data_IF_732847436755
#
_entry.id   IF_732847436755
#
_cell.length_a   1.000
_cell.length_b   1.000
_cell.length_c   1.000
_cell.angle_alpha   90.00
_cell.angle_beta   90.00
_cell.angle_gamma   90.00
#
_symmetry.space_group_name_H-M   'P 1'
#
loop_
_entity.id
_entity.type
_entity.pdbx_description
1 polymer ?
#
# COMPACT_ATOMS: atom_id res chain seq x y z
N UNK A 1 1.81 19.91 30.52
CA UNK A 1 1.13 20.66 29.51
C UNK A 1 1.96 21.29 28.60
N UNK A 2 2.63 22.57 28.46
CA UNK A 2 3.31 22.55 27.11
C UNK A 2 3.85 21.94 26.58
N UNK A 3 5.28 20.88 27.23
CA UNK A 3 5.53 19.25 26.24
C UNK A 3 4.77 18.33 25.66
N UNK A 4 3.21 18.56 26.72
CA UNK A 4 2.74 17.76 25.79
C UNK A 4 1.50 18.40 24.47
N UNK A 5 1.18 19.51 24.94
CA UNK A 5 0.38 20.39 23.72
C UNK A 5 1.76 20.27 22.71
N UNK A 6 2.94 20.46 22.40
CA UNK A 6 4.09 20.48 21.26
C UNK A 6 4.31 19.09 20.80
N UNK A 7 3.30 17.52 21.78
CA UNK A 7 4.04 16.63 21.01
C UNK A 7 2.51 16.11 19.95
N UNK A 8 1.23 16.54 20.72
CA UNK A 8 0.17 16.45 20.22
C UNK A 8 -0.14 17.00 18.99
N UNK A 9 0.08 18.33 18.80
CA UNK A 9 0.03 19.21 17.54
C UNK A 9 1.27 18.46 16.55
N UNK A 10 2.44 18.09 17.25
CA UNK A 10 3.16 17.09 16.00
C UNK A 10 2.54 15.82 15.32
N UNK A 11 2.02 15.28 16.38
CA UNK A 11 1.14 13.80 15.76
C UNK A 11 0.65 14.28 15.05
N UNK A 12 -0.74 15.49 15.03
CA UNK A 12 -1.81 16.19 14.45
C UNK A 12 -1.42 15.99 13.30
N UNK A 13 -0.28 17.03 12.79
CA UNK A 13 0.61 17.32 11.50
C UNK A 13 1.42 16.16 10.95
N UNK A 14 2.12 15.15 11.88
CA UNK A 14 2.55 14.27 11.21
C UNK A 14 1.26 13.12 10.90
N UNK A 15 -0.01 12.92 11.23
CA UNK A 15 -1.34 12.20 10.68
C UNK A 15 -1.53 13.00 9.33
N UNK A 16 -2.05 14.73 9.37
CA UNK A 16 -2.37 15.28 8.39
C UNK A 16 -1.12 15.07 6.69
N UNK A 17 0.16 15.05 6.94
CA UNK A 17 0.70 14.72 5.89
C UNK A 17 0.90 13.51 5.79
N UNK A 18 0.80 12.31 6.73
CA UNK A 18 0.78 10.94 6.29
C UNK A 18 -0.21 10.69 5.68
N UNK A 19 -1.83 11.35 5.73
CA UNK A 19 -3.10 10.69 5.02
C UNK A 19 -2.19 12.01 3.55
N UNK A 20 -1.93 12.70 3.71
CA UNK A 20 -1.51 13.67 2.04
C UNK A 20 -1.24 12.45 1.05
N UNK A 21 0.19 11.77 1.98
CA UNK A 21 1.31 11.06 1.06
C UNK A 21 0.44 10.02 0.83
N UNK A 22 -0.84 9.01 1.55
CA UNK A 22 -1.28 8.06 0.77
C UNK A 22 -2.37 8.64 0.11
N UNK A 23 -3.09 9.64 -0.04
CA UNK A 23 -4.39 9.94 -0.98
C UNK A 23 -2.84 10.42 -2.36
N UNK A 24 -2.20 10.79 -2.41
CA UNK A 24 -1.30 11.08 -3.35
C UNK A 24 -0.54 9.89 -3.81
N UNK A 25 -0.15 9.06 -3.08
CA UNK A 25 -0.06 7.74 -3.58
C UNK A 25 -0.91 6.69 -4.41
N UNK A 26 -2.20 7.23 -3.83
CA UNK A 26 -3.63 6.39 -4.30
C UNK A 26 -3.62 6.96 -5.92
N UNK A 27 -3.69 8.43 -5.74
CA UNK A 27 -4.28 8.77 -6.98
C UNK A 27 -3.25 8.55 -8.56
N UNK A 28 -1.85 8.61 -7.62
CA UNK A 28 -1.03 7.70 -8.35
C UNK A 28 -0.77 6.73 -8.54
N UNK A 29 -0.93 5.94 -8.55
CA UNK A 29 -1.49 4.44 -8.20
C UNK A 29 -2.31 4.31 -9.23
N UNK A 30 -3.11 4.59 -9.40
CA UNK A 30 -4.48 4.82 -10.16
C UNK A 30 -4.62 5.63 -11.27
N UNK A 31 -4.17 6.79 -11.74
CA UNK A 31 -3.50 7.35 -12.71
C UNK A 31 -2.19 6.69 -13.24
N UNK A 32 -1.69 6.05 -13.00
CA UNK A 32 -0.59 5.47 -13.81
C UNK A 32 -0.77 4.15 -14.48
N UNK A 33 -1.52 3.32 -13.72
CA UNK A 33 -1.88 2.02 -14.21
C UNK A 33 -3.14 1.79 -14.87
N UNK A 34 -4.25 2.68 -14.56
CA UNK A 34 -5.67 2.69 -14.59
C UNK A 34 -6.05 3.41 -16.18
N UNK A 35 -4.57 4.31 -16.82
CA UNK A 35 -4.69 4.86 -17.73
C UNK A 35 -3.61 4.23 -19.06
N UNK A 36 -3.36 2.78 -18.56
CA UNK A 36 -2.88 1.69 -19.72
C UNK A 36 -4.09 0.74 -19.94
N UNK A 37 -4.49 1.10 -21.25
CA UNK A 37 -5.28 0.19 -21.89
C UNK A 37 -5.36 -1.34 -21.68
N UNK A 38 -4.23 -1.96 -21.63
CA UNK A 38 -4.51 -3.08 -21.06
C UNK A 38 -3.65 -3.35 -19.54
N UNK A 39 -4.50 -3.53 -18.55
CA UNK A 39 -3.94 -4.10 -17.43
C UNK A 39 -4.35 -5.34 -16.92
N UNK A 40 -2.92 -5.92 -16.89
CA UNK A 40 -2.88 -7.19 -16.76
C UNK A 40 -3.42 -7.57 -14.85
N UNK A 41 -3.89 -8.83 -15.58
CA UNK A 41 -4.26 -9.37 -13.99
C UNK A 41 -3.15 -9.20 -12.90
N UNK A 42 -2.05 -9.41 -13.31
CA UNK A 42 -0.93 -9.06 -12.29
C UNK A 42 -1.01 -7.60 -11.70
N UNK A 43 -1.22 -6.45 -12.60
CA UNK A 43 -1.24 -5.59 -12.66
C UNK A 43 -2.37 -4.72 -11.91
N UNK A 44 -3.41 -5.21 -11.68
CA UNK A 44 -4.65 -5.43 -11.11
C UNK A 44 -4.65 -5.83 -9.50
N UNK A 45 -4.26 -6.77 -9.31
CA UNK A 45 -4.12 -7.76 -8.17
C UNK A 45 -3.25 -6.48 -7.19
N UNK A 46 -1.72 -6.31 -8.01
CA UNK A 46 -1.22 -5.21 -7.38
C UNK A 46 -1.60 -3.63 -6.60
N UNK A 47 -2.45 -3.47 -7.39
CA UNK A 47 -3.54 -2.07 -7.04
C UNK A 47 -4.07 -2.50 -5.57
N UNK A 48 -4.96 -3.23 -6.26
CA UNK A 48 -5.73 -4.20 -5.08
C UNK A 48 -4.99 -4.93 -3.56
N UNK A 49 -4.17 -4.94 -3.71
CA UNK A 49 -3.10 -5.52 -2.48
C UNK A 49 -2.50 -3.76 -1.69
N UNK A 50 -2.11 -3.32 -2.62
CA UNK A 50 -1.72 -1.44 -2.00
C UNK A 50 -2.59 -1.19 -1.75
N UNK A 51 -3.81 -0.91 -2.14
CA UNK A 51 -5.22 -0.69 -1.78
C UNK A 51 -5.41 -0.90 -0.36
N UNK A 52 -5.79 -2.61 -0.26
CA UNK A 52 -5.63 -3.05 1.24
C UNK A 52 -4.70 -2.78 2.12
N UNK A 53 -3.23 -2.79 1.83
CA UNK A 53 -2.52 -2.41 2.71
C UNK A 53 -2.56 -0.73 3.35
N UNK A 54 -3.14 0.31 1.99
CA UNK A 54 -3.46 1.14 2.74
C UNK A 54 -4.49 1.84 3.98
N UNK A 55 -5.99 0.76 3.39
CA UNK A 55 -6.81 0.52 4.26
C UNK A 55 -6.86 -0.69 5.82
N UNK A 56 -5.82 -1.16 5.87
CA UNK A 56 -5.77 -2.12 6.78
C UNK A 56 -4.78 -1.26 7.70
N UNK A 57 -3.69 -0.12 7.49
CA UNK A 57 -3.12 0.69 8.08
C UNK A 57 -3.62 2.20 8.50
N UNK A 58 -4.64 2.65 7.98
CA UNK A 58 -5.86 3.21 8.12
C UNK A 58 -6.46 2.31 9.83
N UNK A 59 -7.09 1.62 9.54
CA UNK A 59 -7.51 0.64 10.34
C UNK A 59 -6.67 0.76 11.42
N UNK A 60 -5.77 -0.18 11.31
CA UNK A 60 -4.62 -0.38 12.52
C UNK A 60 -4.55 1.61 13.14
N UNK A 61 -4.64 2.30 13.13
CA UNK A 61 -4.85 3.39 13.55
C UNK A 61 -5.51 4.30 14.53
N UNK A 62 -6.87 4.26 13.69
CA UNK A 62 -8.46 4.44 14.21
C UNK A 62 -8.61 3.16 15.08
N UNK A 63 -8.67 1.92 14.97
CA UNK A 63 -8.78 1.40 15.98
C UNK A 63 -7.64 0.74 17.43
N UNK A 64 -6.53 1.61 17.55
CA UNK A 64 -5.27 1.29 18.16
C UNK A 64 -4.96 -0.19 18.06
N UNK A 65 -4.87 -1.11 16.83
CA UNK A 65 -5.07 -2.42 16.84
C UNK A 65 -4.10 -3.17 16.33
N UNK A 66 -3.20 -3.59 16.87
CA UNK A 66 -2.38 -4.46 15.87
C UNK A 66 -1.53 -5.56 15.62
N UNK A 67 -3.14 -5.96 15.76
CA UNK A 67 -3.35 -7.37 15.84
C UNK A 67 -4.01 -7.38 14.37
N UNK A 68 -3.62 -6.54 13.50
CA UNK A 68 -3.76 -6.04 12.20
C UNK A 68 -2.51 -6.15 10.92
N UNK A 69 -1.57 -6.01 11.90
CA UNK A 69 -0.19 -5.96 11.53
C UNK A 69 0.00 -7.15 10.53
N UNK A 70 0.21 -8.60 11.33
CA UNK A 70 -0.01 -9.94 10.54
C UNK A 70 -0.16 -9.86 9.36
N UNK A 71 -1.53 -9.38 9.03
CA UNK A 71 -2.35 -10.02 7.93
C UNK A 71 -1.60 -8.70 6.76
N UNK A 72 -1.62 -7.56 7.28
CA UNK A 72 -0.67 -6.65 6.21
C UNK A 72 0.63 -7.12 5.61
N UNK A 73 1.71 -7.62 7.04
CA UNK A 73 2.86 -8.50 6.58
C UNK A 73 2.64 -9.52 5.69
N UNK A 74 2.19 -10.82 5.56
CA UNK A 74 1.14 -11.76 4.67
C UNK A 74 0.70 -11.20 3.55
N UNK A 75 0.42 -9.98 3.46
CA UNK A 75 -0.17 -9.24 2.25
C UNK A 75 1.05 -8.88 1.13
N UNK A 76 2.39 -8.36 2.21
CA UNK A 76 3.66 -7.90 1.31
C UNK A 76 4.76 -9.00 0.71
N UNK A 77 4.23 -9.70 1.68
CA UNK A 77 5.07 -11.02 1.49
C UNK A 77 4.10 -11.72 0.25
N UNK A 78 3.52 -11.85 0.12
CA UNK A 78 2.68 -12.65 -1.35
C UNK A 78 2.92 -11.97 -2.13
N UNK A 79 2.68 -10.41 -1.92
CA UNK A 79 2.74 -9.67 -3.27
C UNK A 79 4.71 -9.93 -4.03
N UNK A 80 5.53 -9.77 -2.95
CA UNK A 80 7.08 -9.97 -3.89
C UNK A 80 7.22 -11.19 -4.29
N UNK A 81 6.06 -12.50 -3.87
CA UNK A 81 6.29 -13.55 -4.22
C UNK A 81 5.57 -13.43 -5.94
N UNK A 82 4.29 -12.64 -5.54
CA UNK A 82 3.83 -12.83 -7.08
C UNK A 82 4.32 -12.07 -8.09
N UNK A 83 5.41 -11.16 -7.68
CA UNK A 83 6.40 -10.27 -8.46
C UNK A 83 7.20 -10.85 -9.01
N UNK A 84 8.11 -11.75 -8.04
CA UNK A 84 8.78 -12.88 -8.08
C UNK A 84 8.33 -14.12 -9.38
N UNK A 85 7.45 -14.65 -8.89
CA UNK A 85 6.42 -15.19 -9.95
C UNK A 85 6.63 -14.82 -11.22
N UNK A 86 5.57 -13.52 -11.40
CA UNK A 86 5.10 -13.33 -12.97
C UNK A 86 6.79 -12.81 -13.96
N UNK A 87 7.78 -12.43 -12.87
CA UNK A 87 8.96 -11.84 -13.60
C UNK A 87 9.31 -12.86 -14.54
N UNK A 88 9.51 -14.53 -13.20
CA UNK A 88 9.50 -16.06 -13.76
C UNK A 88 9.27 -16.26 -15.12
N UNK A 89 7.85 -15.90 -15.56
CA UNK A 89 6.99 -16.64 -16.23
C UNK A 89 7.83 -15.46 -17.65
N UNK A 90 7.28 -14.73 -17.46
CA UNK A 90 8.17 -13.94 -18.35
C UNK A 90 9.27 -13.89 -19.10
N UNK A 91 10.32 -14.02 -18.35
CA UNK A 91 11.55 -15.04 -18.75
C UNK A 91 11.44 -16.26 -19.26
N UNK A 92 10.51 -17.19 -18.86
CA UNK A 92 10.15 -17.96 -19.06
C UNK A 92 9.43 -18.33 -21.01
N UNK A 93 8.63 -17.22 -21.23
CA UNK A 93 7.90 -17.09 -22.53
C UNK A 93 8.95 -16.72 -23.81
N UNK A 94 9.87 -15.91 -23.02
CA UNK A 94 10.67 -15.21 -24.23
C UNK A 94 12.07 -16.52 -24.39
N UNK A 95 11.89 -17.57 -23.67
CA UNK A 95 12.62 -18.77 -24.42
C UNK A 95 12.42 -19.84 -25.36
N UNK A 96 11.26 -19.71 -25.30
CA UNK A 96 10.46 -20.76 -26.22
C UNK A 96 9.78 -20.10 -27.71
#
# INVERSE_FOLDING_TARGET
>A
MFMEMLIALVAILGMGVFYAVLVYYLVRLISNKAFKHTLTKVEAIEILVWLAIVFFGIVMIIKQNWNLFLPVVLLLFSMVNLRRSNRKYREMENND
#
